data_IF_803768125867
#
_entry.id   IF_803768125867
#
_cell.length_a   1.000
_cell.length_b   1.000
_cell.length_c   1.000
_cell.angle_alpha   90.00
_cell.angle_beta   90.00
_cell.angle_gamma   90.00
#
_symmetry.space_group_name_H-M   'P 1'
#
loop_
_entity.id
_entity.type
_entity.pdbx_description
1 polymer ?
#
# COMPACT_ATOMS: atom_id res chain seq x y z
N UNK A 1 -27.33 38.38 17.07
CA UNK A 1 -26.91 38.89 17.72
C UNK A 1 -25.62 39.73 17.69
N UNK A 2 -25.44 40.60 16.75
CA UNK A 2 -25.06 41.90 17.26
C UNK A 2 -24.51 42.15 18.45
N UNK A 3 -23.28 42.80 18.47
CA UNK A 3 -22.44 43.75 17.56
C UNK A 3 -20.95 44.14 18.27
N UNK A 4 -20.09 44.08 17.27
CA UNK A 4 -18.26 44.52 17.29
C UNK A 4 -19.17 46.30 17.07
N UNK A 5 -19.13 47.30 18.61
CA UNK A 5 -19.18 48.36 19.32
C UNK A 5 -17.69 48.94 19.08
N UNK A 6 -17.33 49.39 18.44
CA UNK A 6 -16.13 50.36 18.25
C UNK A 6 -16.32 51.43 18.97
N UNK A 7 -15.71 51.23 20.37
CA UNK A 7 -16.02 52.88 21.19
C UNK A 7 -14.83 53.42 20.95
N UNK A 8 -14.88 54.27 19.73
CA UNK A 8 -13.37 55.29 19.32
C UNK A 8 -13.71 56.35 20.37
N UNK A 9 -12.39 56.23 21.09
CA UNK A 9 -11.98 57.20 21.65
C UNK A 9 -12.34 58.74 21.12
N UNK A 10 -12.68 59.53 20.80
CA UNK A 10 -12.55 60.63 20.73
C UNK A 10 -12.19 61.75 21.96
N UNK A 11 -11.12 62.25 21.88
CA UNK A 11 -10.70 63.17 22.74
C UNK A 11 -11.55 64.37 22.86
N UNK A 12 -11.68 65.13 23.88
CA UNK A 12 -12.78 65.91 24.26
C UNK A 12 -11.82 66.99 24.04
N UNK A 13 -12.86 67.91 22.89
CA UNK A 13 -12.54 69.17 22.38
C UNK A 13 -11.60 70.19 23.57
N UNK A 14 -10.30 70.29 23.16
CA UNK A 14 -10.03 71.67 23.60
C UNK A 14 -9.11 72.43 22.89
N UNK A 15 -10.07 73.47 23.16
CA UNK A 15 -10.20 74.70 22.31
C UNK A 15 -8.99 75.26 21.48
N UNK A 16 -8.76 75.03 20.47
CA UNK A 16 -7.25 75.42 19.76
C UNK A 16 -7.88 76.44 18.38
N UNK A 17 -7.77 77.61 18.39
CA UNK A 17 -8.52 78.69 17.28
C UNK A 17 -7.33 78.35 16.05
N UNK A 18 -7.31 77.47 15.07
CA UNK A 18 -6.63 77.45 13.96
C UNK A 18 -7.69 76.12 13.16
N UNK A 19 -8.33 76.40 12.28
CA UNK A 19 -8.52 75.55 11.53
C UNK A 19 -7.82 74.86 10.18
N UNK A 20 -7.64 73.54 9.76
CA UNK A 20 -7.03 72.88 9.19
C UNK A 20 -5.54 73.23 8.86
N UNK A 21 -4.95 72.08 9.87
CA UNK A 21 -3.66 71.59 9.87
C UNK A 21 -4.11 70.08 9.77
N UNK A 22 -3.39 69.32 8.69
CA UNK A 22 -3.50 67.74 8.39
C UNK A 22 -3.19 67.30 10.04
N UNK A 23 -3.52 66.01 10.28
CA UNK A 23 -3.40 65.21 11.35
C UNK A 23 -1.78 64.50 11.35
N UNK A 24 -1.19 64.47 10.08
CA UNK A 24 0.11 64.25 10.03
C UNK A 24 1.39 65.35 10.37
N UNK A 25 0.86 66.82 10.07
CA UNK A 25 1.52 67.78 10.86
C UNK A 25 1.44 68.25 11.92
N UNK A 26 -0.03 67.64 12.88
CA UNK A 26 0.26 67.73 14.34
C UNK A 26 1.19 66.67 14.90
N UNK A 27 1.45 65.65 14.31
CA UNK A 27 2.47 64.04 14.93
C UNK A 27 4.07 64.86 14.49
N UNK A 28 4.17 65.61 14.00
CA UNK A 28 5.67 65.61 13.86
C UNK A 28 5.83 67.06 14.41
N UNK A 29 5.56 67.60 15.76
CA UNK A 29 5.83 68.65 16.32
C UNK A 29 6.51 68.45 17.57
N UNK A 30 6.97 67.48 18.24
CA UNK A 30 7.92 67.08 18.82
C UNK A 30 9.06 65.53 18.56
N UNK A 31 10.09 66.27 17.73
CA UNK A 31 11.42 64.93 17.74
C UNK A 31 12.16 65.05 18.62
N UNK A 32 11.06 64.68 20.01
CA UNK A 32 12.12 64.25 21.03
C UNK A 32 13.31 63.32 20.63
N UNK A 33 14.09 62.78 20.41
CA UNK A 33 14.94 61.84 20.51
C UNK A 33 14.80 60.77 21.69
N UNK A 34 13.87 60.87 22.66
CA UNK A 34 13.66 59.84 23.81
C UNK A 34 12.22 58.84 23.42
N UNK A 35 12.64 57.81 22.81
CA UNK A 35 11.75 57.40 22.59
C UNK A 35 11.10 56.56 23.70
N UNK A 36 10.18 57.24 24.48
CA UNK A 36 9.27 56.80 25.45
C UNK A 36 8.41 55.72 25.33
N UNK A 37 8.32 54.76 25.52
CA UNK A 37 7.82 53.28 25.68
C UNK A 37 6.45 53.52 26.42
N UNK A 38 5.07 53.76 25.07
CA UNK A 38 4.29 53.93 25.93
C UNK A 38 3.48 52.55 26.92
N UNK A 39 3.99 53.40 28.11
CA UNK A 39 3.53 52.00 29.48
C UNK A 39 2.04 52.01 29.48
N UNK A 40 1.09 52.72 29.38
CA UNK A 40 -0.16 52.91 29.55
C UNK A 40 -1.06 51.79 29.08
N UNK A 41 -0.83 51.22 28.04
CA UNK A 41 -0.95 49.64 27.50
C UNK A 41 -0.50 48.60 27.44
N UNK A 42 0.17 48.45 28.37
CA UNK A 42 1.27 47.30 29.26
C UNK A 42 1.03 46.76 30.24
N UNK A 43 -0.66 46.32 30.32
CA UNK A 43 -0.92 45.62 31.94
C UNK A 43 -0.33 44.15 31.40
N UNK A 44 0.50 43.85 32.23
CA UNK A 44 1.56 42.58 32.28
C UNK A 44 0.72 42.07 33.45
N UNK A 45 -0.07 40.85 33.36
CA UNK A 45 -0.77 40.06 34.07
C UNK A 45 -0.49 39.20 34.80
N UNK A 46 -0.16 39.35 36.50
CA UNK A 46 0.65 38.40 37.21
C UNK A 46 0.91 36.79 37.16
N UNK A 47 2.11 36.42 37.35
CA UNK A 47 1.85 35.37 37.06
C UNK A 47 1.01 34.36 37.72
N UNK A 48 0.18 33.69 36.77
CA UNK A 48 -0.35 32.38 37.47
C UNK A 48 -0.22 31.78 38.83
N UNK A 49 -0.75 30.96 39.55
CA UNK A 49 -0.55 30.05 40.44
C UNK A 49 0.16 29.08 40.33
N UNK A 50 1.60 28.97 40.53
CA UNK A 50 2.22 27.33 40.03
C UNK A 50 1.51 26.30 40.27
N UNK A 51 0.82 26.37 41.56
CA UNK A 51 0.21 25.13 41.92
C UNK A 51 -0.97 24.14 41.03
N UNK A 52 -1.39 25.63 40.36
CA UNK A 52 -2.06 24.74 39.27
C UNK A 52 -1.86 24.58 38.16
N UNK A 53 -0.84 24.57 37.87
CA UNK A 53 -0.07 24.41 36.47
C UNK A 53 -0.50 22.62 36.02
N UNK A 54 -0.30 21.72 36.92
CA UNK A 54 -0.17 20.63 36.92
C UNK A 54 -1.52 19.94 36.40
N UNK A 55 -1.87 20.49 37.09
CA UNK A 55 -3.72 20.20 36.88
C UNK A 55 -3.90 20.35 35.62
N UNK A 56 -3.62 21.90 34.99
CA UNK A 56 -3.92 22.42 33.34
C UNK A 56 -3.33 21.75 32.60
N UNK A 57 -1.76 21.19 32.75
CA UNK A 57 -1.29 20.42 31.83
C UNK A 57 -1.70 18.71 31.73
N UNK A 58 -2.11 18.29 32.69
CA UNK A 58 -2.75 17.45 32.93
C UNK A 58 -4.23 17.39 31.66
N UNK A 59 -4.88 17.69 32.33
CA UNK A 59 -6.11 18.31 31.06
C UNK A 59 -5.92 18.27 29.63
N UNK A 60 -4.86 19.73 29.48
CA UNK A 60 -4.37 19.97 27.81
C UNK A 60 -3.73 18.46 27.56
N UNK A 61 -2.74 17.63 27.91
CA UNK A 61 -2.42 16.88 27.79
C UNK A 61 -3.15 15.37 27.02
N UNK A 62 -3.98 15.13 28.51
CA UNK A 62 -5.11 14.51 28.51
C UNK A 62 -5.81 14.83 27.17
N UNK A 63 -6.33 16.02 26.85
CA UNK A 63 -7.25 16.18 25.94
C UNK A 63 -6.55 15.49 24.27
N UNK A 64 -4.83 16.24 24.31
CA UNK A 64 -4.30 15.92 22.83
C UNK A 64 -4.21 14.70 22.71
N UNK A 65 -4.27 13.52 23.82
CA UNK A 65 -4.23 12.08 23.91
C UNK A 65 -5.39 11.36 22.82
N UNK A 66 -6.26 12.05 23.52
CA UNK A 66 -7.84 11.84 23.25
C UNK A 66 -7.75 12.20 21.24
N UNK A 67 -7.62 13.45 21.20
CA UNK A 67 -7.56 13.98 19.84
C UNK A 67 -6.79 13.07 19.07
N UNK A 68 -5.33 12.80 19.25
CA UNK A 68 -4.41 11.89 18.55
C UNK A 68 -4.60 10.73 18.41
N UNK A 69 -5.14 9.90 19.39
CA UNK A 69 -6.05 8.63 19.08
C UNK A 69 -7.00 8.85 18.47
N UNK A 70 -8.02 9.86 17.95
CA UNK A 70 -9.44 9.85 17.25
C UNK A 70 -8.78 9.94 15.85
N UNK A 71 -7.92 10.96 15.97
CA UNK A 71 -7.26 11.21 14.23
C UNK A 71 -6.54 9.47 13.86
N UNK A 72 -5.56 9.18 14.67
CA UNK A 72 -5.17 7.66 14.21
C UNK A 72 -6.30 6.98 13.62
N UNK A 73 -7.35 6.76 14.33
CA UNK A 73 -8.28 5.51 13.72
C UNK A 73 -9.27 6.38 12.68
N UNK A 74 -9.08 7.29 12.73
CA UNK A 74 -9.58 7.51 11.46
C UNK A 74 -9.10 7.71 10.46
N UNK A 75 -7.88 7.77 10.70
CA UNK A 75 -6.84 7.78 9.23
C UNK A 75 -6.47 5.99 8.89
N UNK A 76 -6.32 5.42 9.97
CA UNK A 76 -6.19 3.85 10.38
C UNK A 76 -7.28 3.21 9.30
N UNK A 77 -8.64 3.56 9.60
CA UNK A 77 -9.74 3.09 8.53
C UNK A 77 -10.30 3.75 7.55
N UNK A 78 -9.40 4.86 7.16
CA UNK A 78 -9.87 5.34 5.89
C UNK A 78 -8.79 5.02 4.96
N UNK A 79 -7.21 4.60 5.57
CA UNK A 79 -6.03 3.36 4.58
C UNK A 79 -6.68 2.34 4.73
N UNK A 80 -7.17 1.85 5.93
CA UNK A 80 -7.91 0.57 5.81
C UNK A 80 -8.92 -0.22 4.80
N UNK A 81 -9.80 1.53 4.44
CA UNK A 81 -10.65 0.96 3.38
C UNK A 81 -10.16 0.94 1.84
N UNK A 82 -8.97 1.36 1.73
CA UNK A 82 -8.30 1.16 0.28
C UNK A 82 -8.04 -0.57 0.43
N UNK A 83 -7.58 -1.18 1.34
CA UNK A 83 -7.27 -2.61 1.22
C UNK A 83 -7.89 -3.34 0.66
N UNK A 84 -7.51 -5.02 0.94
CA UNK A 84 -8.36 -5.73 -0.26
C UNK A 84 -9.48 -5.75 1.09
N UNK A 85 -10.95 -5.78 0.20
CA UNK A 85 -12.25 -6.49 0.77
C UNK A 85 -12.57 -7.60 1.64
N UNK A 86 -13.46 -8.20 2.02
CA UNK A 86 -13.46 -9.04 2.33
C UNK A 86 -14.28 -10.26 1.57
N UNK A 87 -14.71 -9.86 0.88
CA UNK A 87 -14.85 -10.90 -0.31
C UNK A 87 -14.13 -11.17 -1.47
N UNK A 88 -12.76 -10.08 -1.52
CA UNK A 88 -11.32 -10.46 -2.09
C UNK A 88 -10.73 -11.37 -1.35
N UNK A 89 -10.49 -11.27 0.10
CA UNK A 89 -10.08 -12.29 1.10
C UNK A 89 -10.83 -13.71 0.70
N UNK A 90 -12.10 -13.74 0.96
CA UNK A 90 -12.55 -15.18 0.82
C UNK A 90 -12.09 -15.82 -0.64
N UNK A 91 -11.87 -15.46 -1.37
CA UNK A 91 -11.32 -15.90 -2.60
C UNK A 91 -9.95 -16.04 -2.36
N UNK A 92 -9.38 -16.05 -1.22
CA UNK A 92 -8.04 -16.52 -0.71
C UNK A 92 -7.57 -17.96 -0.97
N UNK A 93 -8.20 -19.24 -0.77
CA UNK A 93 -8.16 -20.41 -1.01
C UNK A 93 -9.49 -20.24 -2.13
N UNK A 94 -9.23 -22.03 -3.16
CA UNK A 94 -9.88 -22.47 -4.06
C UNK A 94 -9.70 -23.85 -4.22
N UNK A 95 -10.55 -24.49 -3.92
CA UNK A 95 -11.01 -25.76 -4.03
C UNK A 95 -11.00 -26.34 -5.70
N UNK A 96 -10.57 -27.17 -6.08
CA UNK A 96 -10.45 -27.52 -7.46
C UNK A 96 -10.51 -29.35 -7.29
N UNK A 97 -11.23 -29.87 -7.86
CA UNK A 97 -11.83 -31.20 -8.50
C UNK A 97 -10.77 -31.25 -9.09
N UNK A 98 -9.53 -32.46 -9.21
CA UNK A 98 -8.55 -33.03 -9.85
C UNK A 98 -9.09 -34.42 -10.93
N UNK A 99 -10.03 -35.10 -10.51
CA UNK A 99 -10.49 -36.06 -10.95
C UNK A 99 -10.70 -35.98 -12.25
N UNK A 100 -11.54 -35.18 -13.15
CA UNK A 100 -11.73 -34.79 -14.84
C UNK A 100 -10.20 -34.55 -15.17
N UNK A 101 -9.03 -34.34 -14.73
CA UNK A 101 -7.95 -34.11 -15.73
C UNK A 101 -7.40 -35.24 -16.51
N UNK A 102 -7.21 -35.72 -17.15
CA UNK A 102 -6.30 -36.66 -18.04
C UNK A 102 -5.13 -36.41 -18.21
N UNK A 103 -4.22 -37.64 -17.91
CA UNK A 103 -2.70 -37.36 -18.12
C UNK A 103 -2.43 -36.78 -19.73
N UNK A 104 -1.36 -35.72 -19.32
CA UNK A 104 -1.00 -34.90 -20.98
C UNK A 104 -1.50 -33.66 -20.69
N UNK A 105 -2.80 -33.81 -20.12
CA UNK A 105 -3.65 -32.60 -20.13
C UNK A 105 -3.10 -31.02 -19.47
N UNK A 106 -3.67 -29.76 -19.52
CA UNK A 106 -3.20 -29.06 -19.08
C UNK A 106 -4.44 -28.26 -18.62
N UNK A 107 -5.02 -28.07 -17.38
CA UNK A 107 -6.46 -27.38 -17.29
C UNK A 107 -5.96 -26.39 -16.53
N UNK A 108 -6.78 -24.90 -16.75
CA UNK A 108 -6.08 -23.28 -16.27
C UNK A 108 -7.10 -23.15 -15.51
N UNK A 109 -7.54 -22.34 -14.18
CA UNK A 109 -8.38 -22.28 -13.35
C UNK A 109 -7.82 -21.04 -12.79
N UNK A 110 -8.75 -20.20 -12.21
CA UNK A 110 -8.67 -18.76 -12.02
C UNK A 110 -8.46 -18.95 -10.57
N UNK A 111 -7.38 -18.35 -9.74
CA UNK A 111 -6.80 -17.84 -8.64
C UNK A 111 -6.58 -16.22 -8.13
N UNK A 112 -7.57 -15.84 -7.49
CA UNK A 112 -6.77 -14.63 -6.98
C UNK A 112 -6.59 -13.34 -8.29
N UNK A 113 -7.71 -13.70 -9.20
CA UNK A 113 -7.56 -12.73 -10.48
C UNK A 113 -6.45 -13.62 -11.79
N UNK A 114 -5.26 -14.18 -11.03
CA UNK A 114 -4.36 -15.29 -12.06
C UNK A 114 -4.61 -16.09 -12.77
N UNK A 115 -3.98 -16.57 -13.91
CA UNK A 115 -4.40 -17.97 -14.83
C UNK A 115 -3.70 -18.96 -13.08
N UNK A 116 -3.97 -20.32 -13.14
CA UNK A 116 -3.29 -20.90 -12.38
C UNK A 116 -3.38 -22.21 -13.44
N UNK A 117 -1.74 -22.61 -13.74
CA UNK A 117 -2.04 -24.55 -14.48
C UNK A 117 -2.18 -25.34 -13.46
N UNK A 118 -2.65 -26.45 -14.09
CA UNK A 118 -3.10 -27.79 -13.38
C UNK A 118 -2.60 -28.69 -14.20
N UNK A 119 -1.37 -28.99 -14.21
CA UNK A 119 -1.18 -30.03 -15.24
C UNK A 119 -0.87 -31.61 -14.62
N UNK A 120 -1.57 -32.53 -14.99
CA UNK A 120 -1.38 -33.93 -14.47
C UNK A 120 -0.18 -34.52 -15.42
N UNK A 121 0.58 -34.70 -15.60
CA UNK A 121 1.89 -34.96 -16.16
C UNK A 121 1.90 -36.40 -16.32
N UNK A 122 2.79 -36.98 -17.33
CA UNK A 122 2.56 -38.36 -17.52
C UNK A 122 3.86 -38.65 -17.27
N UNK A 123 4.78 -39.87 -17.02
CA UNK A 123 5.90 -40.77 -16.67
C UNK A 123 7.08 -40.41 -17.59
N UNK A 124 6.94 -40.33 -18.90
CA UNK A 124 7.49 -39.28 -19.61
C UNK A 124 8.02 -38.17 -18.97
N UNK A 125 7.13 -37.40 -19.19
CA UNK A 125 6.97 -35.83 -18.99
C UNK A 125 8.04 -35.70 -17.63
N UNK A 126 7.48 -36.75 -16.30
CA UNK A 126 8.60 -36.76 -14.99
C UNK A 126 10.09 -36.88 -15.81
N UNK A 127 10.14 -37.81 -16.33
CA UNK A 127 11.75 -37.88 -16.89
C UNK A 127 12.54 -37.49 -17.40
N UNK A 128 11.88 -36.71 -18.30
CA UNK A 128 12.02 -35.45 -18.91
C UNK A 128 12.20 -34.41 -18.15
N UNK A 129 11.76 -34.14 -17.24
CA UNK A 129 11.93 -32.76 -16.24
C UNK A 129 13.26 -33.11 -15.62
N UNK A 130 13.15 -34.70 -15.21
CA UNK A 130 14.13 -35.10 -14.20
C UNK A 130 15.71 -35.30 -14.76
N UNK A 131 15.59 -35.33 -16.02
CA UNK A 131 16.85 -35.59 -17.03
C UNK A 131 17.59 -34.28 -17.18
N UNK A 132 17.06 -33.20 -17.12
CA UNK A 132 17.48 -31.93 -17.62
C UNK A 132 18.38 -31.42 -16.00
N UNK A 133 20.04 -30.86 -16.86
CA UNK A 133 20.63 -30.30 -16.20
C UNK A 133 20.45 -28.87 -15.56
N UNK A 134 20.70 -28.83 -13.99
CA UNK A 134 20.14 -27.64 -13.47
C UNK A 134 21.08 -26.93 -13.57
N UNK A 135 22.29 -27.20 -13.72
CA UNK A 135 23.34 -26.09 -13.71
C UNK A 135 22.63 -25.21 -15.11
N UNK A 136 22.82 -25.75 -16.19
CA UNK A 136 22.02 -25.18 -17.70
C UNK A 136 20.82 -24.26 -16.99
N UNK A 137 19.74 -24.08 -16.32
CA UNK A 137 18.96 -23.60 -16.38
C UNK A 137 19.20 -21.98 -15.72
N UNK A 138 18.81 -21.11 -16.27
CA UNK A 138 18.64 -19.40 -15.71
C UNK A 138 18.27 -19.40 -14.16
N UNK A 139 17.47 -19.97 -13.89
CA UNK A 139 16.69 -19.92 -12.60
C UNK A 139 16.79 -21.95 -11.91
N UNK A 140 18.17 -22.28 -11.42
CA UNK A 140 18.24 -23.58 -10.97
C UNK A 140 17.44 -24.00 -10.23
N UNK A 141 16.58 -24.93 -10.30
CA UNK A 141 15.93 -25.42 -9.53
C UNK A 141 15.30 -27.28 -10.12
N UNK A 142 15.76 -28.08 -8.86
CA UNK A 142 15.33 -29.74 -9.17
C UNK A 142 13.29 -29.28 -9.61
N UNK A 143 13.03 -30.66 -9.83
CA UNK A 143 11.69 -30.85 -9.93
C UNK A 143 10.76 -31.00 -9.40
N UNK A 144 11.83 -31.96 -8.23
CA UNK A 144 10.87 -32.43 -6.75
C UNK A 144 10.91 -31.11 -5.51
N UNK A 145 11.85 -30.20 -5.80
CA UNK A 145 11.87 -29.33 -4.97
C UNK A 145 10.27 -28.24 -5.82
N UNK A 146 9.96 -28.40 -6.79
CA UNK A 146 8.87 -27.52 -7.11
C UNK A 146 7.24 -28.41 -7.23
N UNK A 147 7.69 -29.65 -6.93
CA UNK A 147 5.75 -30.11 -6.87
C UNK A 147 5.84 -31.16 -5.20
N UNK A 148 5.10 -31.10 -4.85
CA UNK A 148 4.45 -32.39 -3.68
C UNK A 148 4.37 -34.10 -4.25
N UNK A 149 3.58 -33.53 -5.57
CA UNK A 149 3.35 -35.64 -5.84
C UNK A 149 4.01 -34.72 -7.36
N UNK A 150 4.66 -35.94 -7.70
CA UNK A 150 5.40 -35.83 -9.13
C UNK A 150 4.01 -35.33 -10.64
N UNK A 151 3.23 -36.81 -10.02
CA UNK A 151 2.28 -36.85 -11.11
C UNK A 151 1.87 -35.20 -11.40
N UNK A 152 1.44 -34.22 -10.72
CA UNK A 152 0.64 -33.28 -10.11
C UNK A 152 1.48 -31.93 -10.34
N UNK A 153 1.70 -30.54 -11.54
CA UNK A 153 2.25 -29.93 -11.82
C UNK A 153 1.25 -28.94 -11.21
N UNK A 154 1.22 -27.87 -10.49
CA UNK A 154 0.53 -26.60 -10.38
C UNK A 154 1.40 -25.59 -9.92
N UNK A 155 0.93 -24.26 -11.27
CA UNK A 155 1.92 -23.37 -11.35
C UNK A 155 0.96 -22.54 -11.78
N UNK A 156 1.73 -20.81 -11.48
CA UNK A 156 0.84 -20.13 -11.51
C UNK A 156 1.26 -19.30 -13.14
N UNK A 157 -0.01 -19.01 -14.12
CA UNK A 157 0.15 -18.84 -15.76
C UNK A 157 0.64 -17.39 -15.75
N UNK A 158 1.31 -16.86 -14.77
CA UNK A 158 1.92 -15.37 -15.00
C UNK A 158 3.44 -15.07 -15.21
N UNK A 159 4.09 -14.86 -16.37
CA UNK A 159 4.94 -15.47 -17.04
C UNK A 159 6.06 -13.99 -16.22
N UNK A 160 6.76 -14.29 -15.24
CA UNK A 160 7.95 -13.62 -14.51
C UNK A 160 8.34 -12.15 -15.26
N UNK A 161 8.53 -12.57 -16.58
CA UNK A 161 8.82 -11.55 -18.00
C UNK A 161 8.11 -10.24 -16.88
N UNK A 162 7.09 -10.22 -17.62
CA UNK A 162 5.75 -8.93 -18.00
C UNK A 162 4.52 -9.16 -17.43
N UNK A 163 3.95 -10.49 -16.85
CA UNK A 163 2.55 -10.69 -16.51
C UNK A 163 1.86 -11.34 -17.83
N UNK A 164 1.89 -11.31 -18.82
CA UNK A 164 1.39 -12.07 -19.57
C UNK A 164 1.15 -13.82 -19.35
N UNK A 165 0.22 -14.00 -19.96
CA UNK A 165 -0.04 -15.23 -19.67
C UNK A 165 0.34 -16.49 -21.12
N UNK A 166 0.66 -17.35 -20.58
CA UNK A 166 2.18 -18.25 -21.18
C UNK A 166 0.97 -19.09 -21.85
N UNK A 167 1.06 -19.62 -23.56
CA UNK A 167 0.17 -20.65 -24.15
C UNK A 167 0.72 -22.11 -23.78
N UNK A 168 -0.11 -22.89 -22.93
CA UNK A 168 0.30 -24.45 -22.54
C UNK A 168 0.84 -25.18 -23.63
N UNK A 169 1.46 -26.50 -23.72
CA UNK A 169 1.93 -27.18 -24.60
C UNK A 169 2.29 -26.46 -26.12
N UNK A 170 2.94 -25.32 -25.96
CA UNK A 170 3.76 -24.63 -26.54
C UNK A 170 5.17 -24.25 -26.87
N UNK A 171 5.84 -23.94 -27.70
CA UNK A 171 7.58 -23.77 -27.71
C UNK A 171 8.08 -25.22 -27.39
N UNK A 172 9.42 -24.50 -27.85
CA UNK A 172 10.61 -25.15 -28.19
C UNK A 172 10.29 -26.42 -26.68
N UNK A 173 10.16 -26.54 -25.51
CA UNK A 173 10.35 -27.36 -24.60
C UNK A 173 9.24 -28.25 -23.87
N UNK A 174 7.75 -28.36 -24.72
CA UNK A 174 6.69 -28.91 -24.34
C UNK A 174 5.95 -28.55 -22.75
N UNK A 175 6.33 -27.35 -22.70
CA UNK A 175 6.04 -26.59 -21.46
C UNK A 175 5.14 -25.56 -22.32
N UNK A 176 5.38 -24.57 -21.67
CA UNK A 176 4.74 -23.40 -22.22
C UNK A 176 5.05 -21.69 -22.79
N UNK A 177 4.26 -21.38 -23.48
CA UNK A 177 5.32 -20.46 -24.32
C UNK A 177 4.54 -18.96 -24.45
N UNK A 178 5.51 -17.84 -24.15
CA UNK A 178 5.05 -16.63 -23.66
C UNK A 178 5.14 -15.94 -25.11
N UNK A 179 4.32 -15.55 -26.03
CA UNK A 179 3.54 -14.74 -27.44
C UNK A 179 4.71 -12.93 -26.79
N UNK A 180 4.14 -12.87 -25.63
CA UNK A 180 4.58 -11.12 -25.88
C UNK A 180 6.17 -10.94 -26.37
N UNK A 181 6.84 -11.72 -25.61
CA UNK A 181 8.52 -11.49 -25.91
C UNK A 181 9.34 -12.54 -25.81
N UNK A 182 8.64 -13.76 -26.60
CA UNK A 182 9.28 -14.97 -26.40
C UNK A 182 10.00 -16.35 -25.64
N UNK A 183 9.34 -15.83 -24.05
CA UNK A 183 9.55 -16.85 -23.15
C UNK A 183 9.25 -17.69 -23.21
N UNK A 184 10.07 -19.19 -22.79
CA UNK A 184 9.61 -21.02 -23.65
C UNK A 184 9.84 -21.24 -22.19
N UNK A 185 9.41 -22.10 -21.36
CA UNK A 185 9.29 -22.75 -19.89
C UNK A 185 9.00 -24.29 -20.37
N UNK A 186 9.74 -25.40 -19.90
CA UNK A 186 9.89 -26.37 -20.07
C UNK A 186 8.43 -27.13 -19.16
N UNK A 187 8.47 -28.48 -18.79
CA UNK A 187 7.42 -29.25 -18.59
C UNK A 187 7.29 -29.35 -17.08
N UNK A 188 8.19 -28.76 -16.35
CA UNK A 188 8.17 -28.39 -14.87
C UNK A 188 7.88 -26.63 -14.82
N UNK A 189 8.02 -26.44 -15.88
CA UNK A 189 6.79 -24.60 -15.51
C UNK A 189 8.64 -23.71 -15.42
N UNK A 190 9.99 -24.06 -15.86
CA UNK A 190 10.95 -23.73 -15.50
C UNK A 190 11.88 -22.82 -16.85
N UNK A 191 12.09 -21.90 -16.39
CA UNK A 191 12.79 -20.85 -17.83
C UNK A 191 14.01 -21.76 -18.58
N UNK A 192 13.58 -21.70 -19.72
CA UNK A 192 14.74 -22.03 -20.67
C UNK A 192 15.17 -20.67 -21.68
N UNK A 193 14.39 -20.17 -22.36
CA UNK A 193 14.52 -19.11 -23.23
C UNK A 193 13.69 -18.18 -23.21
N UNK A 194 14.33 -16.77 -23.50
CA UNK A 194 13.76 -15.65 -23.81
C UNK A 194 13.83 -14.94 -22.52
N UNK A 195 13.06 -13.79 -22.42
CA UNK A 195 13.73 -12.49 -21.57
C UNK A 195 13.55 -12.90 -19.94
N UNK A 196 12.08 -13.70 -19.79
CA UNK A 196 11.67 -14.14 -17.99
C UNK A 196 13.23 -14.40 -17.64
N UNK A 197 12.86 -13.86 -16.15
CA UNK A 197 14.02 -13.84 -15.55
C UNK A 197 14.29 -15.39 -14.42
N UNK A 198 13.14 -15.72 -14.07
CA UNK A 198 12.94 -16.61 -13.19
C UNK A 198 12.05 -17.62 -13.71
N UNK A 199 11.61 -19.15 -12.79
CA UNK A 199 10.09 -19.76 -13.35
C UNK A 199 9.13 -19.49 -13.12
N UNK A 200 8.39 -20.26 -13.43
CA UNK A 200 7.08 -20.03 -13.29
C UNK A 200 6.38 -20.35 -11.58
N UNK A 201 5.85 -19.55 -11.03
CA UNK A 201 5.89 -19.60 -9.43
C UNK A 201 4.85 -20.71 -9.16
N UNK A 202 5.21 -21.22 -8.07
CA UNK A 202 4.19 -22.79 -7.37
C UNK A 202 3.68 -22.19 -6.53
N UNK A 203 1.87 -22.04 -6.04
CA UNK A 203 1.33 -21.28 -5.26
C UNK A 203 1.30 -22.39 -4.48
N UNK A 204 1.25 -21.94 -3.11
CA UNK A 204 1.04 -23.04 -2.16
C UNK A 204 -0.18 -23.64 -1.97
N UNK A 205 -0.11 -25.31 -2.14
CA UNK A 205 -1.49 -25.65 -1.95
C UNK A 205 -0.89 -27.25 -1.47
N UNK A 206 -2.46 -27.78 -1.25
CA UNK A 206 -2.48 -29.18 -0.27
C UNK A 206 -3.61 -30.19 -0.74
N UNK A 207 -3.45 -31.35 -0.66
CA UNK A 207 -4.10 -31.93 -1.44
C UNK A 207 -4.89 -32.47 -0.13
N UNK A 208 -5.92 -32.41 -0.28
CA UNK A 208 -7.02 -33.04 0.97
C UNK A 208 -7.80 -34.43 1.15
N UNK A 209 -8.09 -34.40 -0.04
CA UNK A 209 -8.76 -35.88 -0.51
C UNK A 209 -7.84 -36.80 -1.90
N UNK A 210 -8.44 -37.47 -2.26
CA UNK A 210 -7.28 -38.36 -3.60
C UNK A 210 -7.55 -37.29 -4.54
N UNK A 211 -8.65 -36.62 -4.74
CA UNK A 211 -9.60 -36.02 -5.97
C UNK A 211 -9.48 -34.40 -5.51
N UNK A 212 -8.77 -34.21 -4.60
CA UNK A 212 -9.60 -32.64 -4.09
C UNK A 212 -7.72 -31.74 -3.78
N UNK A 213 -7.89 -30.59 -4.82
CA UNK A 213 -6.82 -29.72 -4.55
C UNK A 213 -7.13 -28.78 -3.90
N UNK A 214 -6.63 -28.14 -2.97
CA UNK A 214 -6.32 -26.75 -2.55
C UNK A 214 -5.38 -26.01 -2.89
N UNK A 215 -6.20 -24.64 -3.42
CA UNK A 215 -4.59 -23.70 -3.87
C UNK A 215 -4.85 -22.80 -2.79
N UNK A 216 -4.12 -22.17 -2.21
CA UNK A 216 -3.95 -21.02 -1.34
C UNK A 216 -3.95 -21.06 0.00
#
# INVERSE_FOLDING_TARGET
MLGFALGSLTATNENSMIPNIPATVAAVKNPTSKIIYDEHNHERYPPGDPSKRAFAYFVLTGGRFVYASLIRLLVLKFVLSMSASKDVLALASLEVDISSIEPGTTVTVKWRGKPVFIRRRTEEDIKLANSIDVGSLRDPQEDVARVKNPEWLIVIGVCTHLGCIPLPNAGDFGGWFCPCHGSHYDISGRIRKGPAPYNLEVPSYTFLDENKLLIG
#
